data_IF_178597606439
#
_entry.id   IF_178597606439
#
_cell.length_a   1.000
_cell.length_b   1.000
_cell.length_c   1.000
_cell.angle_alpha   90.00
_cell.angle_beta   90.00
_cell.angle_gamma   90.00
#
_symmetry.space_group_name_H-M   'P 1'
#
loop_
_entity.id
_entity.type
_entity.pdbx_description
1 polymer ?
#
# COMPACT_ATOMS: atom_id res chain seq x y z
N UNK A 1 -5.47 21.17 -14.80
CA UNK A 1 -4.63 19.95 -15.54
C UNK A 1 -3.96 19.66 -14.33
N UNK A 2 -4.83 18.08 -13.86
CA UNK A 2 -3.42 17.39 -12.82
C UNK A 2 -2.26 16.67 -13.74
N UNK A 3 -1.00 18.28 -13.07
CA UNK A 3 0.72 17.38 -13.56
C UNK A 3 0.40 16.23 -13.53
N UNK A 4 0.79 15.80 -14.63
CA UNK A 4 1.55 14.00 -14.41
C UNK A 4 2.26 13.82 -13.58
N UNK A 5 3.42 14.63 -13.26
CA UNK A 5 4.45 15.06 -11.94
C UNK A 5 3.80 14.19 -10.40
N UNK A 6 2.40 15.25 -10.55
CA UNK A 6 1.50 14.95 -9.41
C UNK A 6 1.11 13.86 -8.98
N UNK A 7 0.59 12.79 -10.22
CA UNK A 7 -0.29 11.09 -10.06
C UNK A 7 1.04 10.57 -10.06
N UNK A 8 2.56 10.93 -10.71
CA UNK A 8 3.73 10.29 -10.10
C UNK A 8 4.20 10.61 -8.59
N UNK A 9 3.91 11.65 -8.00
CA UNK A 9 4.80 11.88 -6.71
C UNK A 9 4.13 10.96 -5.77
N UNK A 10 2.68 11.41 -6.03
CA UNK A 10 1.57 10.40 -5.37
C UNK A 10 1.74 9.01 -4.93
N UNK A 11 1.74 8.76 -6.27
CA UNK A 11 1.54 7.32 -6.39
C UNK A 11 2.78 6.45 -5.52
N UNK A 12 4.31 7.33 -5.76
CA UNK A 12 5.54 7.27 -5.04
C UNK A 12 5.09 6.89 -3.31
N UNK A 13 4.59 7.98 -3.22
CA UNK A 13 4.43 7.78 -1.46
C UNK A 13 3.52 7.07 -1.34
N UNK A 14 2.19 6.85 -1.99
CA UNK A 14 1.55 5.55 -1.52
C UNK A 14 1.81 4.19 -1.54
N UNK A 15 2.76 3.97 -2.63
CA UNK A 15 4.20 2.94 -2.76
C UNK A 15 4.62 2.60 -1.37
N UNK A 16 5.19 3.74 -0.94
CA UNK A 16 6.44 3.46 -0.19
C UNK A 16 5.65 3.55 1.31
N UNK A 17 4.42 3.80 1.21
CA UNK A 17 3.50 4.00 2.74
C UNK A 17 3.04 2.65 2.69
N UNK A 18 2.59 2.18 1.77
CA UNK A 18 1.78 1.05 1.69
C UNK A 18 3.02 -0.84 1.94
N UNK A 19 4.44 -0.45 1.50
CA UNK A 19 5.25 -1.21 1.82
C UNK A 19 5.53 -1.23 3.18
N UNK A 20 5.71 0.10 4.12
CA UNK A 20 6.49 -0.06 5.35
C UNK A 20 4.60 -0.65 6.39
N UNK A 21 3.75 -0.40 5.80
CA UNK A 21 2.10 -1.14 6.83
C UNK A 21 2.44 -2.82 6.33
N UNK A 22 2.88 -3.13 5.05
CA UNK A 22 2.93 -4.48 4.26
C UNK A 22 3.75 -5.72 5.26
N UNK A 23 4.92 -4.43 5.66
CA UNK A 23 5.95 -5.16 6.13
C UNK A 23 5.89 -5.84 7.61
N UNK A 24 5.06 -4.93 8.43
CA UNK A 24 4.98 -4.63 9.86
C UNK A 24 3.51 -5.83 9.95
N UNK A 25 2.72 -5.77 8.88
CA UNK A 25 1.79 -6.77 9.10
C UNK A 25 1.99 -8.14 8.46
N UNK A 26 2.79 -8.48 7.37
CA UNK A 26 3.29 -10.03 7.00
C UNK A 26 4.55 -9.92 8.54
N UNK A 27 5.04 -9.00 8.88
CA UNK A 27 5.93 -9.48 9.85
C UNK A 27 5.08 -9.93 11.37
N UNK A 28 4.24 -9.52 11.43
CA UNK A 28 2.96 -9.66 12.50
C UNK A 28 2.60 -11.28 12.68
N UNK A 29 1.63 -11.14 11.12
CA UNK A 29 1.48 -13.00 10.58
C UNK A 29 2.38 -13.92 10.84
N UNK A 30 3.78 -13.85 10.01
CA UNK A 30 4.69 -14.50 10.09
C UNK A 30 4.95 -14.99 11.79
N UNK A 31 4.86 -14.30 12.89
CA UNK A 31 5.02 -14.17 13.84
C UNK A 31 4.01 -15.06 14.84
N UNK A 32 2.81 -15.29 14.12
CA UNK A 32 1.89 -16.53 14.47
C UNK A 32 1.50 -17.89 13.95
N UNK A 33 1.87 -17.65 12.06
CA UNK A 33 1.57 -18.48 11.22
C UNK A 33 3.35 -18.32 10.11
N UNK A 34 4.04 -19.50 10.73
CA UNK A 34 5.34 -19.07 9.55
C UNK A 34 4.66 -19.48 8.17
N UNK A 35 4.90 -18.26 7.58
CA UNK A 35 4.42 -18.13 6.32
C UNK A 35 5.73 -18.32 5.28
N UNK A 36 5.77 -19.35 4.57
CA UNK A 36 7.16 -19.91 3.29
C UNK A 36 7.26 -19.40 2.12
N UNK A 37 7.66 -19.63 1.32
CA UNK A 37 7.74 -19.77 0.39
C UNK A 37 6.62 -18.91 -0.40
N UNK A 38 5.80 -19.30 -1.38
CA UNK A 38 4.38 -19.18 -1.82
C UNK A 38 3.56 -18.79 -1.22
N UNK A 39 3.46 -18.95 0.35
CA UNK A 39 2.13 -18.65 0.76
C UNK A 39 2.69 -17.09 1.78
N UNK A 40 3.75 -16.63 1.64
CA UNK A 40 4.45 -15.67 2.40
C UNK A 40 4.24 -14.36 1.37
N UNK A 41 4.29 -14.80 -0.39
CA UNK A 41 4.04 -13.54 -1.54
C UNK A 41 3.01 -13.48 -1.46
N UNK A 42 2.03 -14.54 -1.30
CA UNK A 42 0.66 -14.43 -1.84
C UNK A 42 -0.02 -13.32 -0.65
N UNK A 43 0.32 -13.83 0.39
CA UNK A 43 -0.06 -12.87 1.77
C UNK A 43 0.49 -11.25 1.55
N UNK A 44 1.85 -11.22 1.00
CA UNK A 44 2.16 -9.95 1.23
C UNK A 44 1.92 -8.90 -0.09
N UNK A 45 1.65 -9.53 -0.54
CA UNK A 45 1.08 -9.13 -2.23
C UNK A 45 -0.54 -8.78 -2.03
N UNK A 46 -1.46 -9.72 -0.90
CA UNK A 46 -3.13 -9.25 -0.63
C UNK A 46 -2.93 -7.98 0.24
N UNK A 47 -2.35 -8.42 1.39
CA UNK A 47 -1.85 -7.75 2.35
C UNK A 47 -1.62 -5.80 1.39
N UNK A 48 -0.55 -5.32 0.80
CA UNK A 48 -0.16 -4.91 -0.20
C UNK A 48 -1.08 -4.05 -0.95
N UNK A 49 -1.68 -4.43 -1.37
CA UNK A 49 -2.44 -4.68 -2.40
C UNK A 49 -4.21 -3.80 -1.76
N UNK A 50 -4.64 -4.58 -0.89
CA UNK A 50 -5.55 -3.86 0.02
C UNK A 50 -5.24 -2.69 0.87
N UNK A 51 -4.15 -2.48 1.14
CA UNK A 51 -3.72 -1.04 1.75
C UNK A 51 -3.15 -0.15 0.67
N UNK A 52 -3.10 -0.61 -0.39
CA UNK A 52 -2.89 0.50 -1.65
C UNK A 52 -3.83 0.93 -2.22
N UNK A 53 -4.67 -0.28 -2.11
CA UNK A 53 -6.07 0.61 -2.94
C UNK A 53 -6.79 1.35 -1.93
N UNK A 54 -7.53 0.88 -0.24
CA UNK A 54 -7.72 1.86 0.48
C UNK A 54 -7.05 3.53 0.56
N UNK A 55 -5.99 3.33 0.26
CA UNK A 55 -4.91 4.26 0.54
C UNK A 55 -5.30 5.23 -0.70
N UNK A 56 -5.11 4.54 -1.89
CA UNK A 56 -5.57 5.37 -3.15
C UNK A 56 -7.62 6.20 -3.20
N UNK A 57 -8.15 5.35 -2.55
CA UNK A 57 -9.57 5.25 -2.13
C UNK A 57 -10.04 6.72 -1.38
N UNK A 58 -8.94 6.82 -0.50
CA UNK A 58 -9.13 7.74 0.67
C UNK A 58 -8.60 9.29 0.55
N UNK A 59 -7.04 8.77 -0.06
CA UNK A 59 -6.07 9.91 -0.20
C UNK A 59 -6.74 10.90 -1.37
N UNK A 60 -6.91 9.97 -2.49
CA UNK A 60 -7.48 10.87 -4.09
C UNK A 60 -8.78 11.30 -3.92
N UNK A 61 -9.79 11.32 -3.09
CA UNK A 61 -10.74 12.21 -3.03
C UNK A 61 -10.35 13.55 -2.23
N UNK A 62 -9.54 13.09 -0.83
CA UNK A 62 -9.05 14.06 -0.08
C UNK A 62 -8.54 15.05 -0.54
N UNK A 63 -7.43 14.94 -1.33
CA UNK A 63 -6.38 15.80 -1.88
C UNK A 63 -6.80 16.52 -3.13
N UNK A 64 -7.91 16.03 -4.09
CA UNK A 64 -9.25 16.72 -4.76
C UNK A 64 -9.60 17.71 -4.12
N UNK A 65 -9.72 18.15 -2.75
CA UNK A 65 -10.21 18.83 -1.91
C UNK A 65 -9.53 20.06 -1.39
N UNK A 66 -8.73 19.94 -1.47
CA UNK A 66 -7.59 20.71 -0.68
C UNK A 66 -7.06 21.41 -1.47
N UNK A 67 -7.32 21.62 -2.89
CA UNK A 67 -6.80 22.45 -3.72
C UNK A 67 -8.30 22.52 -4.62
#
# INVERSE_FOLDING_TARGET
MYTIKYLVSLGLILIGCSMGYTMIIVWGITKVFPLEGATYWVVSTTVFTIIFFAGLRFYMPRLRKVW
#
